data_IF_682145116039
#
_entry.id   IF_682145116039
#
_cell.length_a   1.000
_cell.length_b   1.000
_cell.length_c   1.000
_cell.angle_alpha   90.00
_cell.angle_beta   90.00
_cell.angle_gamma   90.00
#
_symmetry.space_group_name_H-M   'P 1'
#
loop_
_entity.id
_entity.type
_entity.pdbx_description
1 polymer ?
#
# COMPACT_ATOMS: atom_id res chain seq x y z
N UNK A 1 -1.24 3.16 20.67
CA UNK A 1 -0.97 1.80 19.78
C UNK A 1 0.77 2.94 19.87
N UNK A 2 1.52 1.57 20.35
CA UNK A 2 2.64 1.85 20.55
C UNK A 2 3.67 0.90 19.15
N UNK A 3 3.66 1.80 18.13
CA UNK A 3 4.24 1.49 16.74
C UNK A 3 6.09 0.40 17.06
N UNK A 4 6.79 0.67 18.10
CA UNK A 4 7.98 0.35 18.50
C UNK A 4 7.73 -1.31 19.07
N UNK A 5 6.32 -1.54 19.89
CA UNK A 5 6.42 -2.63 19.88
C UNK A 5 5.81 -3.68 19.00
N UNK A 6 5.56 -3.48 17.63
CA UNK A 6 5.01 -4.21 16.75
C UNK A 6 6.42 -4.22 15.98
N UNK A 7 7.47 -3.73 16.36
CA UNK A 7 8.31 -3.85 14.61
C UNK A 7 9.23 -5.14 15.15
N UNK A 8 9.61 -5.65 13.94
CA UNK A 8 10.39 -6.49 13.93
C UNK A 8 11.64 -6.54 13.18
N UNK A 9 12.89 -6.68 12.76
CA UNK A 9 14.01 -6.41 11.84
C UNK A 9 14.52 -7.94 11.41
N UNK A 10 14.53 -6.97 10.34
CA UNK A 10 15.59 -8.26 9.31
C UNK A 10 16.56 -7.53 8.65
N UNK A 11 17.33 -7.54 8.67
CA UNK A 11 18.78 -7.30 7.88
C UNK A 11 19.07 -5.78 8.57
N UNK A 12 19.12 -4.77 7.60
CA UNK A 12 18.65 -3.27 7.96
C UNK A 12 17.65 -2.74 7.81
N UNK A 13 16.39 -3.48 7.62
CA UNK A 13 14.99 -2.99 7.57
C UNK A 13 14.27 -3.61 8.79
N UNK A 14 13.29 -2.38 9.64
CA UNK A 14 12.50 -2.99 10.42
C UNK A 14 11.04 -2.99 9.45
N UNK A 15 10.84 -3.57 9.77
CA UNK A 15 8.84 -4.31 9.40
C UNK A 15 7.93 -4.29 10.34
N UNK A 16 6.99 -4.45 10.03
CA UNK A 16 5.46 -4.92 10.72
C UNK A 16 4.86 -6.16 10.06
N UNK A 17 4.49 -6.98 10.53
CA UNK A 17 3.87 -8.33 10.10
C UNK A 17 2.60 -8.19 9.82
N UNK A 18 2.46 -9.38 8.60
CA UNK A 18 0.80 -9.21 8.44
C UNK A 18 -0.26 -9.23 9.42
N UNK A 19 -1.50 -8.67 9.46
CA UNK A 19 -1.91 -9.37 10.12
C UNK A 19 -2.66 -10.46 10.18
N UNK A 20 -2.74 -11.26 11.07
CA UNK A 20 -3.71 -12.85 11.45
C UNK A 20 -4.43 -12.80 10.65
N UNK A 21 -5.84 -12.01 10.66
CA UNK A 21 -6.93 -12.50 10.18
C UNK A 21 -7.33 -11.34 8.89
N UNK A 22 -7.27 -11.74 8.33
CA UNK A 22 -7.18 -10.81 6.66
C UNK A 22 -8.47 -9.59 6.97
N UNK A 23 -9.61 -10.47 7.74
CA UNK A 23 -11.22 -9.72 7.96
C UNK A 23 -11.00 -8.54 8.41
N UNK A 24 -9.54 -8.25 9.55
CA UNK A 24 -9.54 -7.26 9.95
C UNK A 24 -9.06 -6.35 9.25
N UNK A 25 -8.77 -6.34 7.66
CA UNK A 25 -8.30 -5.62 6.99
C UNK A 25 -9.46 -4.30 6.51
N UNK A 26 -10.21 -4.85 6.64
CA UNK A 26 -12.29 -4.20 6.34
C UNK A 26 -12.20 -3.65 6.88
N UNK A 27 -11.52 -3.22 8.32
CA UNK A 27 -12.46 -2.46 9.54
C UNK A 27 -11.28 -1.59 9.69
N UNK A 28 -9.84 -1.23 8.58
CA UNK A 28 -9.63 -0.07 9.02
C UNK A 28 -9.94 1.01 7.97
N UNK A 29 -9.84 2.02 8.19
CA UNK A 29 -10.74 3.49 7.73
C UNK A 29 -9.56 4.62 7.36
N UNK A 30 -9.97 5.58 6.08
CA UNK A 30 -9.10 6.57 6.09
C UNK A 30 -7.97 7.11 7.38
N UNK A 31 -8.95 7.15 8.26
CA UNK A 31 -8.09 8.40 9.90
C UNK A 31 -7.05 7.25 10.26
N UNK A 32 -7.34 5.83 10.45
CA UNK A 32 -6.52 4.87 10.45
C UNK A 32 -5.18 5.26 10.05
N UNK A 33 -5.27 5.07 8.17
CA UNK A 33 -4.48 5.30 7.33
C UNK A 33 -3.69 6.80 7.51
N UNK A 34 -4.14 8.26 7.75
CA UNK A 34 -3.60 8.85 8.46
C UNK A 34 -2.96 9.48 9.32
N UNK A 35 -3.45 8.37 10.56
CA UNK A 35 -2.73 8.41 12.01
C UNK A 35 -1.22 7.51 11.39
N UNK A 36 -0.87 6.75 10.75
CA UNK A 36 -0.30 5.76 11.05
C UNK A 36 0.84 6.20 9.71
N UNK A 37 0.36 7.08 8.90
CA UNK A 37 1.49 8.22 8.08
C UNK A 37 2.07 9.21 8.93
N UNK A 38 1.17 9.71 10.02
CA UNK A 38 1.52 10.87 10.86
C UNK A 38 2.52 10.51 11.99
N UNK A 39 1.84 9.38 12.45
CA UNK A 39 3.24 8.28 13.52
C UNK A 39 4.33 7.87 12.11
N UNK A 40 4.39 8.16 11.38
CA UNK A 40 5.61 7.13 10.42
C UNK A 40 6.55 8.54 10.08
N UNK A 41 5.87 9.64 9.84
CA UNK A 41 6.91 10.93 9.41
C UNK A 41 7.36 11.64 10.65
N UNK A 42 6.43 11.70 11.97
CA UNK A 42 6.57 12.12 12.89
C UNK A 42 7.54 11.64 14.45
N UNK A 43 7.20 10.39 14.47
CA UNK A 43 7.98 9.46 15.73
C UNK A 43 8.73 8.71 15.24
N UNK A 44 9.13 8.58 14.07
CA UNK A 44 10.25 7.55 13.39
C UNK A 44 11.12 8.35 12.65
N UNK A 45 12.57 7.86 12.05
CA UNK A 45 13.67 8.71 11.47
C UNK A 45 13.67 7.73 9.81
N UNK A 46 12.65 6.77 9.63
CA UNK A 46 12.71 6.57 8.57
C UNK A 46 12.70 6.94 7.05
N UNK A 47 13.79 7.45 6.40
CA UNK A 47 13.67 8.10 5.49
C UNK A 47 13.17 7.05 4.38
N UNK A 48 12.75 6.20 4.26
CA UNK A 48 11.93 5.23 3.35
C UNK A 48 10.85 3.90 3.65
N UNK A 49 9.23 4.12 3.71
CA UNK A 49 8.87 3.28 4.10
C UNK A 49 7.83 2.77 2.87
N UNK A 50 7.89 1.48 3.01
CA UNK A 50 7.49 0.22 1.99
C UNK A 50 6.13 -0.23 2.18
N UNK A 51 5.12 -0.03 1.59
CA UNK A 51 3.64 -1.06 1.71
C UNK A 51 3.68 -1.85 0.43
N UNK A 52 3.21 -3.44 1.60
CA UNK A 52 3.11 -4.35 0.87
C UNK A 52 1.45 -4.19 0.93
N UNK A 53 0.88 -4.20 0.01
CA UNK A 53 -0.69 -4.13 -0.17
C UNK A 53 -1.21 -5.46 -1.37
N UNK A 54 -1.29 -6.32 -0.41
CA UNK A 54 -2.32 -7.54 -1.43
C UNK A 54 -3.58 -7.61 -1.66
N UNK A 55 -4.28 -6.77 -1.11
CA UNK A 55 -6.37 -6.77 -1.16
C UNK A 55 -6.18 -5.59 -1.27
N UNK A 56 -7.03 -4.57 -2.36
CA UNK A 56 -7.71 -3.61 -2.45
C UNK A 56 -9.22 -3.64 -1.68
N UNK A 57 -9.16 -2.51 -0.45
CA UNK A 57 -10.01 -1.90 0.32
C UNK A 57 -10.13 -0.57 -0.01
N UNK A 58 -10.92 0.21 0.70
CA UNK A 58 -11.13 1.54 0.32
C UNK A 58 -10.40 2.11 0.99
N UNK A 59 -9.50 1.89 2.41
CA UNK A 59 -8.28 2.11 3.20
C UNK A 59 -7.31 1.83 2.21
N UNK A 60 -6.82 0.87 1.29
CA UNK A 60 -6.00 0.16 0.69
C UNK A 60 -5.93 1.11 -0.34
N UNK A 61 -6.91 1.81 -1.30
CA UNK A 61 -7.11 2.92 -2.30
C UNK A 61 -6.49 4.45 -1.89
N UNK A 62 -6.59 4.33 -0.69
CA UNK A 62 -7.07 6.07 0.01
C UNK A 62 -5.10 5.86 0.53
N UNK A 63 -4.60 4.10 0.37
CA UNK A 63 -3.17 4.69 1.04
C UNK A 63 -2.33 4.74 -0.50
N UNK A 64 -2.81 4.02 -1.41
CA UNK A 64 -2.48 4.29 -2.91
C UNK A 64 -1.73 5.76 -3.36
N UNK A 65 -2.68 6.68 -2.77
CA UNK A 65 -3.09 8.20 -3.27
C UNK A 65 -2.16 8.70 -2.48
N UNK A 66 -1.75 8.20 -1.47
CA UNK A 66 -0.65 8.90 -0.16
C UNK A 66 0.77 8.62 -0.50
N UNK A 67 0.75 7.47 -1.53
CA UNK A 67 2.31 6.86 -1.74
C UNK A 67 2.71 7.93 -2.80
N UNK A 68 4.12 8.01 -2.63
CA UNK A 68 4.85 8.68 -3.62
C UNK A 68 5.34 7.99 -4.68
N UNK A 69 5.25 6.73 -4.52
CA UNK A 69 4.96 5.99 -5.63
C UNK A 69 4.37 4.66 -5.82
N UNK A 70 4.28 3.56 -6.78
CA UNK A 70 3.41 2.59 -6.70
C UNK A 70 4.02 1.78 -7.66
N UNK A 71 4.94 0.80 -7.31
CA UNK A 71 5.53 -0.70 -7.90
C UNK A 71 4.60 -1.65 -7.97
N UNK A 72 4.55 -2.14 -9.18
CA UNK A 72 3.56 -3.04 -9.92
C UNK A 72 4.43 -4.06 -10.66
N UNK A 73 4.63 -5.62 -10.20
CA UNK A 73 5.15 -6.64 -11.50
C UNK A 73 4.41 -6.39 -12.61
N UNK A 74 5.47 -6.34 -13.79
CA UNK A 74 4.81 -6.48 -15.22
C UNK A 74 3.85 -7.90 -15.21
N UNK A 75 2.69 -7.66 -16.08
CA UNK A 75 2.12 -8.53 -16.43
C UNK A 75 3.00 -9.78 -17.02
N UNK A 76 3.00 -10.81 -16.75
CA UNK A 76 3.31 -12.10 -17.84
C UNK A 76 2.41 -12.93 -17.92
N UNK A 77 1.11 -12.83 -18.10
CA UNK A 77 -0.25 -13.54 -18.56
C UNK A 77 -1.12 -12.92 -18.72
N UNK A 78 -1.76 -13.45 -19.75
CA UNK A 78 -3.40 -12.26 -20.28
C UNK A 78 -4.46 -12.56 -19.01
N UNK A 79 -4.05 -13.31 -17.71
CA UNK A 79 -4.67 -13.28 -16.54
C UNK A 79 -4.46 -11.77 -16.01
N UNK A 80 -3.34 -11.79 -15.40
CA UNK A 80 -2.45 -10.59 -15.05
C UNK A 80 -2.52 -9.18 -15.64
N UNK A 81 -2.89 -9.56 -17.05
CA UNK A 81 -3.00 -8.01 -18.27
C UNK A 81 -4.64 -7.90 -17.91
N UNK A 82 -5.36 -8.74 -17.71
CA UNK A 82 -7.23 -8.22 -17.20
C UNK A 82 -6.91 -7.64 -15.76
N UNK A 83 -5.76 -8.04 -14.84
CA UNK A 83 -6.30 -7.27 -13.45
C UNK A 83 -5.55 -6.23 -13.55
N UNK A 84 -4.17 -5.75 -14.15
CA UNK A 84 -3.87 -4.99 -14.56
C UNK A 84 -4.88 -3.68 -15.12
N UNK A 85 -5.58 -4.23 -16.09
CA UNK A 85 -6.39 -3.34 -16.78
C UNK A 85 -7.77 -2.85 -15.54
N UNK A 86 -7.90 -4.12 -15.05
CA UNK A 86 -9.43 -3.80 -13.88
C UNK A 86 -8.85 -2.73 -12.95
N UNK A 87 -7.56 -2.86 -12.61
CA UNK A 87 -7.43 -1.72 -11.18
C UNK A 87 -6.90 -0.38 -12.16
N UNK A 88 -6.58 -0.55 -13.21
CA UNK A 88 -6.60 1.38 -14.06
C UNK A 88 -8.19 1.80 -14.32
N UNK A 89 -8.52 0.94 -14.42
CA UNK A 89 -9.88 1.22 -14.77
C UNK A 89 -10.70 1.61 -13.37
N UNK A 90 -10.55 1.27 -12.26
CA UNK A 90 -11.28 1.40 -10.67
C UNK A 90 -10.60 2.63 -10.15
N UNK A 91 -9.57 2.82 -10.54
CA UNK A 91 -9.07 3.90 -10.43
C UNK A 91 -9.52 4.81 -10.89
N UNK A 92 -9.90 5.21 -12.16
CA UNK A 92 -10.13 5.91 -13.64
C UNK A 92 -11.56 6.50 -12.72
N UNK A 93 -12.24 5.34 -12.10
CA UNK A 93 -13.96 5.44 -11.71
C UNK A 93 -13.79 6.08 -10.46
N UNK A 94 -12.70 5.67 -9.38
CA UNK A 94 -12.69 6.64 -8.19
C UNK A 94 -12.25 7.90 -8.32
N UNK A 95 -11.76 8.34 -9.55
CA UNK A 95 -11.21 9.56 -9.61
C UNK A 95 -10.03 9.81 -9.36
N UNK A 96 -9.31 8.63 -9.38
CA UNK A 96 -7.80 8.48 -8.76
C UNK A 96 -6.73 8.83 -10.22
N UNK A 97 -6.71 9.30 -11.18
CA UNK A 97 -6.12 9.68 -12.16
C UNK A 97 -4.73 9.69 -12.07
N UNK A 98 -4.83 10.58 -10.97
CA UNK A 98 -2.84 11.01 -10.46
C UNK A 98 -2.57 9.61 -9.61
N UNK A 99 -3.09 8.59 -9.48
CA UNK A 99 -2.41 7.32 -8.84
C UNK A 99 -1.83 6.81 -9.98
N UNK A 100 -2.55 6.62 -11.11
CA UNK A 100 -2.25 5.83 -12.44
C UNK A 100 -1.02 6.54 -12.83
N UNK A 101 -0.37 7.74 -12.51
CA UNK A 101 0.57 8.28 -13.28
C UNK A 101 2.10 8.19 -12.55
N UNK A 102 1.54 7.33 -11.18
CA UNK A 102 2.57 7.03 -9.95
C UNK A 102 2.84 5.84 -9.98
N UNK A 103 2.15 4.60 -10.87
CA UNK A 103 2.19 3.66 -11.66
C UNK A 103 3.69 3.30 -11.97
N UNK A 104 4.41 2.51 -11.48
CA UNK A 104 5.39 2.16 -12.01
C UNK A 104 5.67 0.58 -12.15
N UNK A 105 5.20 -0.20 -13.54
CA UNK A 105 5.33 -1.64 -13.96
C UNK A 105 7.31 -1.99 -14.10
N UNK A 106 7.42 -2.56 -13.11
CA UNK A 106 8.44 -3.35 -12.69
C UNK A 106 8.58 -4.74 -13.47
N UNK A 107 9.89 -5.16 -14.35
CA UNK A 107 10.04 -6.54 -14.76
C UNK A 107 10.74 -7.49 -13.17
N UNK A 108 10.17 -8.70 -12.96
CA UNK A 108 10.57 -8.98 -11.80
C UNK A 108 11.25 -10.83 -12.22
#
# INVERSE_FOLDING_TARGET
LKLKNLLMQWENMDYIGPVEDFRDLYSICRDDVDRLLAMLANETGYGRVVFDVGFLTDASLYLLYCCDGIYIPKAQSLWEENQKNALERLLLREGLEDVIENIHYVAV
#
